data_IF_639633753139
#
_entry.id   IF_639633753139
#
_cell.length_a   1.000
_cell.length_b   1.000
_cell.length_c   1.000
_cell.angle_alpha   90.00
_cell.angle_beta   90.00
_cell.angle_gamma   90.00
#
_symmetry.space_group_name_H-M   'P 1'
#
loop_
_entity.id
_entity.type
_entity.pdbx_description
1 polymer ?
#
# COMPACT_ATOMS: atom_id res chain seq x y z
N UNK A 1 -2.35 37.29 13.15
CA UNK A 1 -2.42 35.89 12.10
C UNK A 1 -1.22 35.07 12.67
N UNK A 2 -1.54 33.71 12.58
CA UNK A 2 -0.85 32.91 12.80
C UNK A 2 0.36 33.01 11.97
N UNK A 3 1.64 32.26 12.58
CA UNK A 3 2.95 32.57 11.59
C UNK A 3 3.36 31.34 10.59
N UNK A 4 3.01 31.61 9.35
CA UNK A 4 3.63 30.40 8.17
C UNK A 4 4.92 30.29 8.62
N UNK A 5 5.37 28.73 8.69
CA UNK A 5 6.47 29.03 8.59
C UNK A 5 7.00 28.28 7.10
N UNK A 6 7.82 29.81 6.29
CA UNK A 6 8.39 29.07 5.36
C UNK A 6 9.65 28.05 6.09
N UNK A 7 9.32 26.91 4.88
CA UNK A 7 10.24 25.71 5.02
C UNK A 7 11.59 26.25 4.82
N UNK A 8 12.38 25.95 5.86
CA UNK A 8 13.71 26.30 5.37
C UNK A 8 14.33 25.16 4.39
N UNK A 9 14.93 26.27 3.53
CA UNK A 9 16.28 25.58 2.42
C UNK A 9 16.61 24.36 2.54
N UNK A 10 16.61 23.19 2.31
CA UNK A 10 17.18 22.11 2.39
C UNK A 10 19.18 22.09 2.97
N UNK A 11 19.38 23.34 2.14
CA UNK A 11 20.55 23.49 1.96
C UNK A 11 21.35 23.74 3.80
N UNK A 12 20.47 24.22 4.70
CA UNK A 12 20.35 24.62 5.97
C UNK A 12 20.95 23.49 6.78
N UNK A 13 22.32 23.53 7.81
CA UNK A 13 22.64 22.82 8.49
C UNK A 13 21.90 22.77 10.11
N UNK A 14 21.95 21.95 10.74
CA UNK A 14 22.37 20.73 10.28
C UNK A 14 21.45 19.95 10.78
N UNK A 15 21.17 18.28 10.20
CA UNK A 15 20.06 17.38 10.70
C UNK A 15 20.28 16.30 12.03
N UNK A 16 21.41 16.65 12.55
CA UNK A 16 21.61 15.79 13.64
C UNK A 16 20.90 16.92 14.83
N UNK A 17 21.00 17.74 14.92
CA UNK A 17 20.42 19.04 15.72
C UNK A 17 18.88 18.85 16.56
N UNK A 18 17.96 18.53 15.77
CA UNK A 18 16.72 18.20 16.48
C UNK A 18 16.78 16.47 17.05
N UNK A 19 17.68 15.47 16.55
CA UNK A 19 18.05 14.44 16.98
C UNK A 19 18.55 14.31 18.22
N UNK A 20 19.56 15.58 18.18
CA UNK A 20 20.50 15.55 19.48
C UNK A 20 20.00 16.52 20.28
N UNK A 21 18.63 16.68 20.63
CA UNK A 21 18.03 17.84 21.57
C UNK A 21 16.77 16.60 21.90
N UNK A 22 16.19 17.69 23.37
CA UNK A 22 15.30 17.35 24.39
C UNK A 22 13.49 17.73 23.62
N UNK A 23 13.10 16.91 23.41
CA UNK A 23 11.45 17.07 22.72
C UNK A 23 10.85 18.06 23.87
N UNK A 24 10.91 18.15 24.98
CA UNK A 24 10.41 19.31 25.76
C UNK A 24 11.21 20.91 26.47
N UNK A 25 12.41 20.94 25.43
CA UNK A 25 12.71 22.38 25.90
C UNK A 25 14.15 22.31 24.96
N UNK A 26 14.31 21.81 23.95
CA UNK A 26 15.34 22.11 22.77
C UNK A 26 16.65 21.67 23.03
N UNK A 27 17.21 21.78 24.35
CA UNK A 27 18.71 21.57 25.51
C UNK A 27 19.44 19.93 24.46
N UNK A 28 20.59 20.09 24.40
CA UNK A 28 21.07 19.08 23.93
C UNK A 28 21.34 18.44 25.64
N UNK A 29 22.22 17.12 26.04
CA UNK A 29 22.00 16.94 27.26
C UNK A 29 23.74 17.31 27.48
N UNK A 30 24.05 17.42 28.74
CA UNK A 30 25.39 17.95 28.67
C UNK A 30 27.19 16.97 28.14
N UNK A 31 28.17 17.43 27.90
CA UNK A 31 29.07 16.66 27.29
C UNK A 31 29.11 15.75 27.85
N UNK A 32 29.43 14.17 27.60
CA UNK A 32 29.28 12.97 28.30
C UNK A 32 28.28 12.19 28.54
N UNK A 33 27.05 13.29 28.90
CA UNK A 33 25.55 12.33 29.07
C UNK A 33 24.96 12.07 28.32
N UNK A 34 24.28 11.02 28.21
CA UNK A 34 23.52 10.29 27.16
C UNK A 34 21.83 10.53 27.64
N UNK A 35 21.00 11.18 26.30
CA UNK A 35 19.52 11.30 26.50
C UNK A 35 19.04 10.24 27.51
N UNK A 36 18.01 11.00 28.11
CA UNK A 36 17.25 9.30 28.98
C UNK A 36 15.92 9.53 27.86
N UNK A 37 15.59 8.35 27.82
CA UNK A 37 14.53 7.87 27.01
C UNK A 37 13.70 6.60 28.04
N UNK A 38 12.22 6.67 27.44
CA UNK A 38 11.26 6.11 28.81
C UNK A 38 11.23 4.56 28.10
N UNK A 39 11.49 4.18 29.57
CA UNK A 39 12.28 2.24 29.21
C UNK A 39 11.31 1.27 29.26
N UNK A 40 9.70 2.16 28.66
CA UNK A 40 8.46 1.33 28.21
C UNK A 40 8.38 1.05 26.48
N UNK A 41 8.90 2.38 26.18
CA UNK A 41 8.80 2.10 24.94
C UNK A 41 10.16 1.52 24.05
N UNK A 42 10.12 1.52 22.76
CA UNK A 42 11.51 0.84 21.68
C UNK A 42 12.28 2.38 22.17
N UNK A 43 13.63 2.04 22.37
CA UNK A 43 14.58 2.94 22.77
C UNK A 43 14.57 3.83 21.48
N UNK A 44 14.80 3.15 20.04
CA UNK A 44 15.22 3.65 18.78
C UNK A 44 14.02 5.21 18.46
N UNK A 45 12.52 4.72 18.58
CA UNK A 45 11.19 4.71 18.60
C UNK A 45 11.31 5.75 19.64
N UNK A 46 11.66 5.95 20.88
CA UNK A 46 11.86 6.88 22.47
C UNK A 46 11.95 8.21 21.90
N UNK A 47 11.00 9.26 22.15
CA UNK A 47 11.79 10.80 22.28
C UNK A 47 12.61 10.66 23.31
N UNK A 48 13.54 11.61 23.16
CA UNK A 48 14.59 12.18 23.59
C UNK A 48 14.86 13.01 24.73
N UNK A 49 15.11 13.01 26.21
CA UNK A 49 15.22 13.97 26.75
C UNK A 49 16.25 13.80 27.80
N UNK A 50 16.75 15.14 28.49
CA UNK A 50 17.82 15.97 28.54
C UNK A 50 17.80 15.46 30.17
N UNK A 51 16.73 15.50 30.46
CA UNK A 51 16.72 14.70 31.88
C UNK A 51 15.14 14.21 32.45
N UNK A 52 15.46 13.23 33.41
CA UNK A 52 14.03 12.36 34.05
C UNK A 52 12.65 13.65 34.39
N UNK A 53 13.17 14.76 34.69
CA UNK A 53 12.40 15.88 35.24
C UNK A 53 11.35 16.34 33.46
N UNK A 54 11.74 16.43 32.35
CA UNK A 54 11.81 16.58 31.26
C UNK A 54 10.27 15.28 30.41
N UNK A 55 11.45 14.03 30.83
CA UNK A 55 10.25 12.88 30.71
C UNK A 55 9.02 12.91 31.38
N UNK A 56 9.30 13.13 32.51
CA UNK A 56 7.71 13.21 33.76
C UNK A 56 6.87 14.36 33.13
N UNK A 57 7.36 15.64 32.89
CA UNK A 57 6.77 17.00 32.64
C UNK A 57 5.98 16.37 30.91
N UNK A 58 6.63 15.94 29.98
CA UNK A 58 5.97 15.10 28.87
C UNK A 58 4.53 14.28 28.87
N UNK A 59 4.95 13.59 29.77
CA UNK A 59 4.06 12.51 30.25
C UNK A 59 2.64 13.05 31.18
N UNK A 60 3.20 14.12 32.14
CA UNK A 60 2.17 14.37 32.56
C UNK A 60 1.04 15.85 31.97
N UNK A 61 2.03 16.33 30.90
CA UNK A 61 0.82 16.73 29.56
C UNK A 61 0.20 15.83 28.74
N UNK A 62 0.23 14.84 28.87
CA UNK A 62 -0.52 13.76 28.10
C UNK A 62 0.26 13.36 26.62
N UNK A 63 1.53 14.35 26.26
CA UNK A 63 2.29 14.13 24.51
C UNK A 63 2.96 12.90 24.93
N UNK A 64 3.22 12.40 26.12
CA UNK A 64 3.63 10.64 26.04
C UNK A 64 3.04 9.65 26.94
N UNK A 65 1.54 9.27 26.52
CA UNK A 65 1.12 8.23 27.04
C UNK A 65 1.73 6.65 26.84
N UNK A 66 1.16 5.54 28.12
CA UNK A 66 1.79 3.94 28.07
C UNK A 66 1.28 3.67 26.85
N UNK A 67 0.12 4.05 26.14
CA UNK A 67 -1.05 4.05 24.81
C UNK A 67 0.22 4.02 23.37
N UNK A 68 0.84 5.33 23.46
CA UNK A 68 2.21 5.92 22.78
C UNK A 68 2.92 5.00 22.81
N UNK A 69 3.60 4.57 23.78
CA UNK A 69 4.69 3.46 23.59
C UNK A 69 4.21 2.09 23.25
N UNK A 70 2.49 1.51 23.74
CA UNK A 70 2.49 0.37 22.89
C UNK A 70 1.94 0.78 21.60
N UNK A 71 1.81 1.50 21.28
CA UNK A 71 1.33 1.73 19.56
C UNK A 71 2.59 1.90 19.13
N UNK A 72 3.51 2.90 19.39
CA UNK A 72 4.52 2.86 18.84
C UNK A 72 5.91 1.41 18.74
N UNK A 73 5.86 0.90 20.03
CA UNK A 73 6.01 -0.88 19.58
C UNK A 73 5.39 -1.93 18.64
N UNK A 74 4.36 -1.34 18.64
CA UNK A 74 3.19 -2.12 17.54
C UNK A 74 3.85 -1.68 16.09
N UNK A 75 3.84 -0.48 15.47
CA UNK A 75 4.14 -0.28 14.76
C UNK A 75 5.70 -0.19 14.38
N UNK A 76 6.94 -0.15 15.13
CA UNK A 76 8.50 -0.56 14.93
C UNK A 76 8.75 -2.02 14.77
N UNK A 77 7.82 -3.05 15.52
CA UNK A 77 8.26 -4.37 15.67
C UNK A 77 7.01 -5.65 14.88
N UNK A 78 6.21 -5.02 15.25
CA UNK A 78 4.97 -6.29 14.22
C UNK A 78 4.31 -5.50 13.16
N UNK A 79 4.55 -4.29 13.27
CA UNK A 79 3.82 -3.42 11.63
C UNK A 79 4.89 -3.83 10.58
N UNK A 80 4.83 -4.62 9.57
CA UNK A 80 5.91 -4.94 8.57
C UNK A 80 6.27 -3.89 7.93
N UNK A 81 4.86 -2.82 7.61
CA UNK A 81 4.85 -1.64 6.64
C UNK A 81 6.09 -0.60 7.22
N UNK A 82 6.52 -0.57 8.46
CA UNK A 82 7.41 1.12 9.26
C UNK A 82 8.13 -0.29 10.18
N UNK A 83 8.25 -1.30 10.22
CA UNK A 83 9.24 -2.25 11.07
C UNK A 83 10.51 -1.33 10.68
N UNK A 84 11.36 -1.25 12.08
CA UNK A 84 12.27 -1.25 11.64
C UNK A 84 12.93 0.74 11.00
N UNK A 85 12.08 0.90 11.14
CA UNK A 85 12.19 2.72 10.49
C UNK A 85 11.98 3.61 11.89
N UNK A 86 12.49 4.50 13.05
CA UNK A 86 12.05 4.61 13.83
C UNK A 86 11.71 6.26 13.41
N UNK A 87 12.11 6.57 12.23
CA UNK A 87 11.56 8.32 11.82
C UNK A 87 10.55 7.74 11.67
N UNK A 88 9.99 7.42 10.36
CA UNK A 88 8.67 7.02 10.01
C UNK A 88 7.68 6.80 11.31
N UNK A 89 8.37 5.95 12.34
CA UNK A 89 7.15 6.02 13.81
C UNK A 89 7.10 6.65 14.99
N UNK A 90 8.07 8.30 15.03
CA UNK A 90 8.16 8.82 15.28
C UNK A 90 7.19 10.14 14.87
N UNK A 91 7.21 10.06 13.12
CA UNK A 91 6.55 11.14 12.87
C UNK A 91 5.03 10.55 12.57
N UNK A 92 4.60 9.47 12.78
CA UNK A 92 3.51 8.78 13.05
C UNK A 92 2.87 9.28 14.60
N UNK A 93 3.59 9.39 15.45
CA UNK A 93 3.40 9.51 16.78
C UNK A 93 2.89 10.87 17.17
N UNK A 94 3.53 12.01 15.93
CA UNK A 94 3.73 13.17 16.53
C UNK A 94 4.81 14.02 17.33
N UNK A 95 5.94 12.79 17.41
CA UNK A 95 7.11 12.90 17.83
C UNK A 95 7.97 13.70 17.25
N UNK A 96 7.91 13.70 15.84
CA UNK A 96 8.93 14.34 15.11
C UNK A 96 8.36 15.04 14.34
N UNK A 97 9.08 16.34 13.91
CA UNK A 97 8.62 17.52 12.97
C UNK A 97 8.61 17.06 11.90
N UNK A 98 7.45 17.18 10.85
CA UNK A 98 7.63 16.71 9.32
C UNK A 98 7.95 17.19 8.73
N UNK A 99 9.17 18.73 8.70
CA UNK A 99 10.20 18.99 8.47
C UNK A 99 11.66 18.00 8.02
N UNK A 100 12.00 17.55 9.62
CA UNK A 100 12.78 16.62 10.19
C UNK A 100 12.79 15.29 9.23
N UNK A 101 11.32 15.05 9.71
CA UNK A 101 10.74 13.77 9.21
C UNK A 101 11.70 13.45 7.77
N UNK A 102 10.74 14.33 6.64
CA UNK A 102 11.49 14.64 5.19
C UNK A 102 12.39 14.36 4.92
N UNK A 103 13.69 15.92 5.64
CA UNK A 103 15.02 15.75 5.56
C UNK A 103 15.74 14.18 5.98
N UNK A 104 15.15 13.44 7.42
CA UNK A 104 15.91 12.25 7.41
C UNK A 104 15.15 10.92 6.61
N UNK A 105 14.02 11.12 5.67
CA UNK A 105 13.16 10.49 4.89
C UNK A 105 14.56 10.42 3.40
N UNK A 106 14.71 11.51 2.82
CA UNK A 106 15.73 11.60 1.70
C UNK A 106 16.82 11.18 2.41
N UNK A 107 17.49 11.60 3.69
CA UNK A 107 19.33 10.88 3.74
C UNK A 107 18.99 9.51 3.50
N UNK A 108 17.73 8.67 4.56
CA UNK A 108 17.56 7.29 3.73
C UNK A 108 17.61 6.80 2.86
N UNK A 109 16.92 7.41 1.97
CA UNK A 109 16.23 7.18 0.53
C UNK A 109 18.13 6.82 -0.36
N UNK A 110 19.20 8.49 0.17
CA UNK A 110 20.45 8.40 -0.55
C UNK A 110 21.02 7.16 0.02
N UNK A 111 20.78 6.47 0.88
CA UNK A 111 22.00 5.60 1.76
C UNK A 111 21.05 4.59 1.33
N UNK A 112 19.79 4.18 1.00
CA UNK A 112 19.43 2.78 0.43
C UNK A 112 20.08 2.83 -1.03
N UNK A 113 20.30 3.70 -1.73
CA UNK A 113 20.62 4.06 -2.94
C UNK A 113 22.02 3.76 -3.82
N UNK A 114 22.52 4.39 -2.66
CA UNK A 114 24.10 3.90 -2.12
C UNK A 114 24.85 2.19 -2.30
N UNK A 115 23.35 2.00 -1.27
CA UNK A 115 23.66 0.38 -1.21
C UNK A 115 23.73 -0.25 -2.69
N UNK A 116 22.62 0.27 -3.78
CA UNK A 116 22.44 -0.81 -4.48
C UNK A 116 23.62 -0.15 -5.56
N UNK A 117 24.12 1.10 -5.52
CA UNK A 117 25.12 1.25 -6.44
C UNK A 117 26.40 0.73 -6.09
N UNK A 118 26.98 0.87 -4.35
CA UNK A 118 28.34 0.02 -3.89
C UNK A 118 28.18 -1.59 -4.22
N UNK A 119 26.92 -2.05 -4.31
CA UNK A 119 26.41 -3.72 -4.93
C UNK A 119 27.13 -3.38 -5.67
N UNK A 120 27.15 -2.60 -7.32
CA UNK A 120 27.85 -3.11 -8.54
C UNK A 120 26.98 -4.21 -9.26
N UNK A 121 25.57 -4.52 -9.41
CA UNK A 121 25.25 -6.05 -9.76
C UNK A 121 23.93 -5.22 -10.29
N UNK A 122 23.53 -5.68 -11.44
CA UNK A 122 22.33 -5.67 -12.31
C UNK A 122 20.93 -6.03 -11.37
N UNK A 123 20.25 -5.04 -11.18
CA UNK A 123 19.25 -4.57 -9.83
C UNK A 123 18.05 -4.50 -10.65
N UNK A 124 17.39 -4.98 -10.17
CA UNK A 124 15.57 -4.76 -10.92
C UNK A 124 15.18 -4.03 -9.54
N UNK A 125 14.28 -2.78 -9.92
CA UNK A 125 13.77 -1.69 -8.68
C UNK A 125 12.50 -2.15 -9.06
N UNK A 126 11.33 -3.05 -8.18
CA UNK A 126 9.55 -2.77 -8.26
C UNK A 126 9.31 -1.49 -7.10
N UNK A 127 8.35 -1.03 -7.06
CA UNK A 127 7.91 -0.43 -5.92
C UNK A 127 6.51 -0.52 -5.95
N UNK A 128 5.84 -0.50 -4.84
CA UNK A 128 4.66 -1.18 -4.31
C UNK A 128 3.95 0.15 -3.35
N UNK A 129 3.05 0.41 -3.47
CA UNK A 129 2.38 1.57 -2.65
C UNK A 129 1.35 0.53 -1.81
N UNK A 130 1.10 1.70 -0.86
CA UNK A 130 -0.11 0.80 0.54
C UNK A 130 -0.30 2.87 0.76
N UNK A 131 -1.41 3.07 0.94
CA UNK A 131 -2.34 3.57 2.02
C UNK A 131 -2.47 3.23 3.24
N UNK A 132 -2.63 3.83 4.47
CA UNK A 132 -2.73 3.92 5.46
C UNK A 132 -3.16 4.69 6.44
N UNK A 133 -4.08 4.85 7.50
CA UNK A 133 -4.09 6.03 8.64
C UNK A 133 -3.54 5.29 9.70
N UNK A 134 -2.81 4.48 9.91
CA UNK A 134 -1.75 4.17 10.68
C UNK A 134 -1.93 4.16 12.73
N UNK A 135 -3.67 4.75 12.61
CA UNK A 135 -4.08 4.97 13.43
C UNK A 135 -3.84 6.77 13.80
N UNK A 136 -3.89 7.34 12.88
CA UNK A 136 -4.13 8.58 13.32
C UNK A 136 -5.01 9.47 12.34
N UNK A 137 -5.26 10.63 12.25
CA UNK A 137 -6.11 11.76 11.81
C UNK A 137 -6.09 11.74 10.38
N UNK A 138 -4.54 11.23 10.04
CA UNK A 138 -4.27 11.57 8.66
C UNK A 138 -4.57 10.22 7.93
N UNK A 139 -4.58 10.04 5.79
CA UNK A 139 -4.04 9.20 5.59
C UNK A 139 -2.55 9.68 4.95
N UNK A 140 -1.64 8.36 5.14
CA UNK A 140 -0.31 8.47 4.38
C UNK A 140 -0.13 7.35 3.32
N UNK A 141 0.76 7.47 2.18
CA UNK A 141 0.75 6.54 1.32
C UNK A 141 2.21 6.17 1.59
N UNK A 142 2.53 4.79 1.76
CA UNK A 142 3.50 4.39 1.73
C UNK A 142 4.42 3.89 0.72
N UNK A 143 5.34 4.29 0.39
CA UNK A 143 5.79 2.87 -0.95
C UNK A 143 7.27 2.54 -0.38
N UNK A 144 6.76 0.84 -0.46
CA UNK A 144 8.24 -0.42 0.23
C UNK A 144 8.84 -0.52 -1.64
N UNK A 145 9.70 -0.09 -1.28
CA UNK A 145 10.75 -0.84 -2.52
C UNK A 145 11.71 -2.09 -2.53
N UNK A 146 11.24 -2.69 -3.64
CA UNK A 146 12.15 -4.34 -3.55
C UNK A 146 13.14 -3.77 -4.40
N UNK A 147 14.43 -4.35 -4.16
CA UNK A 147 15.68 -4.59 -4.80
C UNK A 147 15.41 -6.09 -5.39
N UNK A 148 15.95 -6.29 -6.54
CA UNK A 148 16.02 -7.26 -6.74
C UNK A 148 16.73 -8.03 -7.55
N UNK A 149 17.76 -9.48 -6.90
CA UNK A 149 19.07 -9.47 -8.14
C UNK A 149 19.10 -10.96 -7.79
N UNK A 150 19.66 -11.33 -8.56
CA UNK A 150 20.02 -13.02 -8.84
C UNK A 150 21.66 -13.71 -8.26
N UNK A 151 22.23 -12.69 -7.85
CA UNK A 151 23.94 -12.79 -8.07
C UNK A 151 24.69 -12.22 -7.09
N UNK A 152 25.32 -12.71 -6.06
CA UNK A 152 26.06 -11.62 -4.65
C UNK A 152 25.20 -11.19 -3.14
N UNK A 153 24.14 -11.62 -3.23
CA UNK A 153 22.64 -11.35 -2.37
C UNK A 153 23.39 -11.63 -1.26
N UNK A 154 23.88 -12.70 -1.14
CA UNK A 154 24.74 -12.86 0.36
C UNK A 154 25.30 -11.56 1.41
N UNK A 155 25.95 -10.83 0.45
CA UNK A 155 27.18 -9.85 0.73
C UNK A 155 26.66 -8.47 0.80
N UNK A 156 25.03 -8.37 0.76
CA UNK A 156 24.66 -6.78 0.35
C UNK A 156 24.33 -6.36 2.01
N UNK A 157 24.45 -5.44 2.07
CA UNK A 157 24.65 -5.10 3.57
C UNK A 157 23.65 -3.60 3.84
N UNK A 158 22.32 -3.93 3.49
CA UNK A 158 21.18 -2.68 4.10
C UNK A 158 21.59 -1.79 5.02
N UNK A 159 21.07 -0.52 5.26
CA UNK A 159 21.58 0.33 6.26
C UNK A 159 20.26 -0.11 7.31
N UNK A 160 21.45 0.07 8.46
CA UNK A 160 19.99 -0.51 9.60
C UNK A 160 19.29 0.34 10.30
N UNK A 161 18.84 1.23 9.90
CA UNK A 161 17.58 2.08 10.24
C UNK A 161 16.39 1.88 9.33
N UNK A 162 16.69 1.84 8.33
CA UNK A 162 16.26 1.12 6.92
C UNK A 162 14.82 0.50 6.79
N UNK A 163 14.85 -0.49 8.09
CA UNK A 163 13.67 -1.55 8.48
C UNK A 163 13.61 -2.44 7.06
N UNK A 164 15.10 -2.52 6.52
CA UNK A 164 15.33 -3.74 5.19
C UNK A 164 14.80 -5.09 5.91
N UNK A 165 14.52 -5.62 4.78
CA UNK A 165 13.94 -7.55 4.94
C UNK A 165 14.50 -8.27 3.96
N UNK A 166 15.66 -8.64 4.22
CA UNK A 166 16.29 -9.97 3.36
C UNK A 166 15.77 -11.27 3.19
N UNK A 167 15.61 -11.15 1.70
CA UNK A 167 15.20 -12.75 1.40
C UNK A 167 16.21 -13.14 0.22
N UNK A 168 16.14 -14.67 -0.21
CA UNK A 168 16.91 -15.15 -1.15
C UNK A 168 17.12 -14.23 -2.81
N UNK A 169 16.71 -13.73 -2.84
CA UNK A 169 16.97 -13.08 -4.16
C UNK A 169 16.50 -10.99 -4.13
N UNK A 170 16.16 -10.32 -3.19
CA UNK A 170 15.70 -9.99 -3.01
C UNK A 170 16.20 -8.43 -1.46
N UNK A 171 16.27 -7.47 -1.82
CA UNK A 171 15.67 -6.83 -0.37
C UNK A 171 14.81 -5.99 -0.43
N UNK A 172 14.08 -5.84 0.37
CA UNK A 172 12.76 -5.23 0.68
C UNK A 172 12.96 -4.08 1.09
N UNK A 173 12.99 -2.93 1.43
CA UNK A 173 12.90 -1.74 2.03
C UNK A 173 11.23 -1.10 2.39
N UNK A 174 10.72 -1.53 3.19
CA UNK A 174 9.39 -1.70 3.04
C UNK A 174 8.37 -0.14 3.61
N UNK A 175 9.50 0.63 3.80
CA UNK A 175 9.13 2.27 4.19
C UNK A 175 10.27 2.85 3.36
N UNK A 176 10.53 2.52 1.72
CA UNK A 176 11.47 3.62 1.18
C UNK A 176 11.05 4.76 1.38
N UNK A 177 10.05 5.01 1.04
CA UNK A 177 8.92 6.79 1.18
C UNK A 177 7.78 6.36 2.43
N UNK A 178 7.31 7.63 2.79
CA UNK A 178 6.10 7.41 3.75
C UNK A 178 5.79 9.30 3.49
N UNK A 179 4.54 9.59 2.82
CA UNK A 179 4.29 11.17 2.87
C UNK A 179 2.67 10.92 3.04
N UNK A 180 2.09 12.39 3.54
CA UNK A 180 0.81 12.47 3.78
C UNK A 180 -0.17 12.52 2.76
N UNK A 181 -1.45 11.66 2.41
CA UNK A 181 -2.50 11.99 1.38
C UNK A 181 -3.26 13.11 1.34
N UNK A 182 -3.24 13.20 2.68
CA UNK A 182 -4.12 14.42 3.70
C UNK A 182 -3.68 15.39 4.58
N UNK A 183 -4.51 16.72 4.50
CA UNK A 183 -4.47 17.40 5.93
C UNK A 183 -5.16 16.24 7.26
N UNK A 184 -5.00 17.33 8.66
CA UNK A 184 -5.03 16.33 9.52
C UNK A 184 -7.07 16.35 9.72
N UNK A 185 -7.56 15.22 9.64
CA UNK A 185 -9.31 14.91 9.80
C UNK A 185 -9.11 13.72 10.70
N UNK A 186 -9.47 14.64 11.63
CA UNK A 186 -10.23 13.72 12.98
C UNK A 186 -11.03 12.70 13.12
N UNK A 187 -12.34 12.28 11.50
CA UNK A 187 -12.96 10.91 11.00
C UNK A 187 -12.16 10.05 10.53
N UNK A 188 -10.49 10.51 10.11
CA UNK A 188 -9.87 8.85 9.77
C UNK A 188 -9.25 8.68 10.87
N UNK A 189 -9.16 9.39 11.98
CA UNK A 189 -8.93 8.06 13.13
C UNK A 189 -9.53 7.28 13.87
N UNK A 190 -10.10 6.11 13.23
CA UNK A 190 -10.76 5.21 13.43
C UNK A 190 -10.43 3.69 13.31
N UNK A 191 -10.67 2.53 14.65
CA UNK A 191 -10.19 1.36 14.20
C UNK A 191 -10.08 0.48 13.16
N UNK A 192 -10.22 0.85 12.16
CA UNK A 192 -10.41 0.35 10.27
C UNK A 192 -9.76 1.15 9.14
N UNK A 193 -10.11 0.31 8.19
CA UNK A 193 -9.46 1.18 7.17
C UNK A 193 -10.24 2.24 6.62
N UNK A 194 -9.93 3.45 6.33
CA UNK A 194 -10.99 4.45 5.83
C UNK A 194 -11.96 4.37 4.84
N UNK A 195 -12.86 4.97 5.50
CA UNK A 195 -14.22 4.56 4.86
C UNK A 195 -13.79 5.91 3.57
N UNK A 196 -13.17 6.20 2.37
CA UNK A 196 -13.33 6.76 1.69
C UNK A 196 -14.85 7.39 0.92
N UNK A 197 -15.36 7.59 0.18
CA UNK A 197 -15.87 7.72 -1.17
C UNK A 197 -15.56 7.33 -1.97
N UNK A 198 -16.20 6.93 -3.60
CA UNK A 198 -15.42 5.97 -4.39
C UNK A 198 -14.70 7.82 -5.21
N UNK A 199 -15.46 8.46 -5.16
CA UNK A 199 -14.60 10.05 -5.99
C UNK A 199 -13.71 10.14 -4.88
N UNK A 200 -13.56 10.36 -3.54
CA UNK A 200 -12.39 10.91 -2.54
C UNK A 200 -11.03 9.77 -2.47
N UNK A 201 -11.48 8.27 -3.08
CA UNK A 201 -10.69 7.59 -3.45
C UNK A 201 -9.75 7.75 -4.76
N UNK A 202 -10.44 8.36 -5.63
CA UNK A 202 -9.96 9.03 -7.07
C UNK A 202 -8.72 10.39 -6.72
N UNK A 203 -9.11 10.97 -5.82
CA UNK A 203 -8.76 12.01 -5.39
C UNK A 203 -7.26 11.71 -4.84
N UNK A 204 -7.43 10.57 -3.65
CA UNK A 204 -6.40 10.10 -3.02
C UNK A 204 -5.13 9.00 -4.29
N UNK A 205 -6.16 8.44 -4.88
CA UNK A 205 -5.11 7.91 -5.92
C UNK A 205 -4.52 8.50 -6.84
N UNK A 206 -4.70 9.77 -7.60
CA UNK A 206 -4.17 10.59 -8.50
C UNK A 206 -3.05 11.44 -7.66
N UNK A 207 -3.18 11.95 -6.55
CA UNK A 207 -2.09 11.66 -5.34
C UNK A 207 -0.75 10.38 -5.59
N UNK A 208 -1.44 9.59 -5.20
CA UNK A 208 -0.40 8.29 -4.86
C UNK A 208 0.53 8.38 -6.61
N UNK A 209 -0.45 8.16 -7.79
CA UNK A 209 0.40 8.53 -9.06
C UNK A 209 1.25 9.18 -9.25
N UNK A 210 0.79 10.46 -8.64
CA UNK A 210 2.11 11.47 -9.34
C UNK A 210 3.00 11.44 -8.22
N UNK A 211 3.06 10.71 -6.68
CA UNK A 211 4.55 10.81 -6.26
C UNK A 211 5.37 9.66 -6.53
N UNK A 212 4.24 8.25 -7.13
CA UNK A 212 4.66 7.29 -7.97
C UNK A 212 5.92 7.91 -9.44
N UNK A 213 4.98 8.88 -9.68
CA UNK A 213 5.99 9.28 -11.30
C UNK A 213 7.24 10.03 -10.96
N UNK A 214 6.91 10.60 -9.70
CA UNK A 214 8.44 11.27 -9.00
C UNK A 214 9.55 10.43 -9.09
N UNK A 215 9.06 9.39 -7.82
CA UNK A 215 9.88 8.48 -7.54
C UNK A 215 10.77 7.52 -8.30
N UNK A 216 10.06 7.08 -9.56
CA UNK A 216 10.47 6.60 -10.63
C UNK A 216 11.09 7.32 -11.51
N UNK A 217 10.97 8.27 -11.84
CA UNK A 217 11.93 9.35 -12.50
C UNK A 217 12.90 9.38 -11.78
N UNK A 218 13.17 9.42 -10.36
CA UNK A 218 14.49 8.82 -10.10
C UNK A 218 15.17 7.86 -10.29
N UNK A 219 14.87 6.44 -10.56
CA UNK A 219 15.35 5.29 -10.68
C UNK A 219 15.77 5.41 -11.90
N UNK A 220 14.74 6.34 -13.11
CA UNK A 220 15.07 6.01 -14.38
C UNK A 220 16.45 7.47 -14.58
N UNK A 221 16.48 8.59 -13.88
CA UNK A 221 17.86 9.28 -13.91
C UNK A 221 19.07 8.58 -13.34
N UNK A 222 18.97 7.91 -12.08
CA UNK A 222 19.90 7.16 -12.17
C UNK A 222 20.24 5.97 -12.76
N UNK A 223 19.43 5.01 -13.58
CA UNK A 223 19.48 4.06 -15.12
C UNK A 223 20.02 4.97 -15.90
N UNK A 224 19.96 6.34 -16.37
CA UNK A 224 20.22 7.21 -17.46
C UNK A 224 21.98 7.35 -17.04
N UNK A 225 22.17 7.68 -16.01
CA UNK A 225 23.67 8.14 -15.31
C UNK A 225 24.38 6.96 -15.43
N UNK A 226 23.90 5.71 -16.23
CA UNK A 226 25.07 4.43 -16.22
C UNK A 226 24.51 3.30 -15.36
N UNK A 227 23.93 3.77 -13.73
CA UNK A 227 23.63 2.59 -12.84
C UNK A 227 23.36 1.50 -13.23
N UNK A 228 23.23 0.58 -12.13
CA UNK A 228 22.71 -1.15 -12.89
C UNK A 228 21.43 -1.28 -11.94
N UNK A 229 20.96 -0.05 -12.59
CA UNK A 229 19.11 -0.40 -11.85
C UNK A 229 18.49 -0.47 -13.40
N UNK A 230 17.65 -1.08 -13.05
CA UNK A 230 16.31 -1.34 -14.01
C UNK A 230 14.59 -0.85 -13.47
N UNK A 231 14.05 0.05 -13.34
CA UNK A 231 12.49 -0.47 -13.61
C UNK A 231 11.97 -0.95 -13.50
N UNK A 232 11.15 -1.81 -12.77
CA UNK A 232 9.85 -2.97 -13.18
C UNK A 232 8.25 -2.19 -13.78
N UNK A 233 8.54 -2.64 -15.08
CA UNK A 233 7.19 -2.35 -15.55
C UNK A 233 6.09 -2.20 -15.09
N UNK A 234 5.78 -3.16 -14.35
CA UNK A 234 4.50 -2.60 -13.02
C UNK A 234 4.54 -2.27 -11.94
N UNK A 235 3.82 -1.11 -11.20
CA UNK A 235 3.29 -1.01 -9.53
C UNK A 235 2.78 -1.88 -9.01
N UNK A 236 3.13 -2.70 -8.23
CA UNK A 236 2.24 -3.72 -7.38
C UNK A 236 1.83 -3.29 -6.45
N UNK A 237 0.09 -3.56 -6.80
CA UNK A 237 -0.63 -3.09 -5.45
C UNK A 237 -1.33 -4.57 -4.47
N UNK A 238 -1.58 -4.36 -2.77
CA UNK A 238 -1.91 -5.18 -2.60
C UNK A 238 -3.14 -4.33 -1.70
N UNK A 239 -4.56 -4.85 -2.64
CA UNK A 239 -5.58 -4.37 -1.96
C UNK A 239 -6.26 -4.79 -0.94
N UNK A 240 -5.38 -5.83 0.11
CA UNK A 240 -5.82 -6.59 1.33
C UNK A 240 -6.89 -5.64 2.08
N UNK A 241 -7.06 -4.24 2.05
CA UNK A 241 -7.90 -3.68 2.80
C UNK A 241 -7.96 -2.00 2.45
N UNK A 242 -7.53 -2.41 0.73
CA UNK A 242 -7.14 -0.67 0.30
C UNK A 242 -7.84 -0.14 -0.80
N UNK A 243 -8.83 0.67 -0.75
CA UNK A 243 -9.70 1.49 -1.52
C UNK A 243 -9.11 1.89 -2.59
N UNK A 244 -8.35 2.98 -1.89
CA UNK A 244 -6.99 3.89 -2.91
C UNK A 244 -6.07 3.54 -3.96
N UNK A 245 -6.24 2.41 -3.74
CA UNK A 245 -4.96 1.15 -4.48
C UNK A 245 -5.46 0.65 -5.05
N UNK A 246 -6.73 0.05 -4.98
CA UNK A 246 -8.18 -0.90 -6.01
C UNK A 246 -8.26 0.22 -7.26
N UNK A 247 -8.39 1.43 -6.63
CA UNK A 247 -8.73 2.62 -7.52
C UNK A 247 -7.95 2.94 -8.94
N UNK A 248 -6.52 2.53 -8.27
CA UNK A 248 -5.49 2.93 -9.43
C UNK A 248 -5.75 1.98 -10.49
N UNK A 249 -5.91 0.64 -10.27
CA UNK A 249 -5.92 -0.69 -11.57
C UNK A 249 -7.55 -0.57 -11.77
N UNK A 250 -8.41 -0.27 -11.12
CA UNK A 250 -10.14 0.03 -11.70
C UNK A 250 -10.06 0.77 -12.83
N UNK A 251 -9.48 2.38 -12.81
CA UNK A 251 -9.50 3.16 -13.20
C UNK A 251 -8.44 3.36 -14.09
N UNK A 252 -7.44 2.42 -14.94
CA UNK A 252 -6.14 2.56 -15.31
C UNK A 252 -5.67 4.17 -14.78
N UNK A 253 -5.00 4.44 -13.60
CA UNK A 253 -4.98 5.59 -13.71
C UNK A 253 -2.96 5.38 -14.06
N UNK A 254 -2.85 5.48 -14.93
CA UNK A 254 -1.92 5.94 -15.26
C UNK A 254 -0.26 6.79 -14.04
N UNK A 255 0.54 6.20 -14.27
CA UNK A 255 2.15 6.41 -13.21
C UNK A 255 2.37 7.00 -14.76
N UNK A 256 3.06 8.60 -14.90
CA UNK A 256 3.33 8.84 -15.99
C UNK A 256 5.15 9.67 -15.54
N UNK A 257 6.16 8.97 -16.74
CA UNK A 257 7.14 9.63 -16.19
C UNK A 257 7.73 10.19 -17.61
N UNK A 258 8.54 11.48 -17.64
CA UNK A 258 9.45 11.97 -18.73
C UNK A 258 10.44 11.02 -19.24
N UNK A 259 10.75 11.10 -20.50
CA UNK A 259 11.73 10.30 -21.03
C UNK A 259 12.89 11.54 -20.89
N UNK A 260 13.86 11.35 -20.78
CA UNK A 260 14.40 12.85 -20.31
C UNK A 260 15.73 12.64 -22.14
N UNK A 261 15.44 11.31 -22.57
CA UNK A 261 16.24 11.00 -23.68
C UNK A 261 15.48 11.81 -24.98
N UNK A 262 14.38 11.14 -25.65
CA UNK A 262 13.18 11.10 -26.47
C UNK A 262 12.34 12.21 -26.21
N UNK A 263 12.14 13.06 -25.72
CA UNK A 263 10.85 13.93 -25.36
C UNK A 263 9.27 13.24 -25.40
N UNK A 264 9.70 11.57 -24.74
CA UNK A 264 8.40 10.65 -24.77
C UNK A 264 7.68 10.71 -23.46
N UNK A 265 6.72 10.00 -22.86
CA UNK A 265 6.64 9.71 -21.39
C UNK A 265 6.25 8.21 -21.29
N UNK A 266 7.09 7.71 -20.69
CA UNK A 266 6.85 6.11 -19.95
C UNK A 266 5.88 6.07 -19.33
N UNK A 267 4.90 4.85 -19.71
CA UNK A 267 3.65 4.95 -18.60
C UNK A 267 3.65 3.60 -18.20
N UNK A 268 3.39 3.79 -16.63
CA UNK A 268 3.94 2.47 -15.56
C UNK A 268 2.08 1.99 -15.35
N UNK A 269 2.48 0.83 -15.49
CA UNK A 269 0.77 0.05 -15.14
C UNK A 269 0.78 -0.37 -13.29
N UNK A 270 -0.04 -0.09 -13.08
CA UNK A 270 -0.65 -0.48 -11.75
C UNK A 270 -1.65 -1.65 -11.87
N UNK A 271 -0.59 -3.25 -11.60
CA UNK A 271 -1.42 -4.23 -11.02
C UNK A 271 -1.25 -4.87 -10.22
N UNK A 272 -2.54 -5.17 -10.24
CA UNK A 272 -2.98 -6.19 -8.74
C UNK A 272 -2.37 -7.63 -8.38
N UNK A 273 -1.50 -7.93 -7.50
CA UNK A 273 -0.81 -8.76 -7.65
C UNK A 273 -1.93 -9.79 -7.12
N UNK A 274 -1.36 -11.07 -8.25
CA UNK A 274 -2.37 -12.27 -8.28
C UNK A 274 -3.14 -12.93 -6.80
N UNK A 275 -2.29 -12.37 -5.51
CA UNK A 275 -2.47 -12.74 -4.28
C UNK A 275 -3.60 -11.62 -3.98
N UNK A 276 -3.47 -10.69 -4.46
CA UNK A 276 -4.49 -9.30 -3.91
C UNK A 276 -5.94 -9.57 -4.89
N UNK A 277 -5.84 -10.14 -6.09
CA UNK A 277 -6.83 -10.83 -7.25
C UNK A 277 -7.59 -11.75 -6.52
N UNK A 278 -7.29 -12.79 -5.81
CA UNK A 278 -8.02 -14.06 -5.68
C UNK A 278 -8.30 -13.57 -3.99
N UNK A 279 -7.88 -13.09 -3.03
CA UNK A 279 -8.29 -12.53 -1.85
C UNK A 279 -9.62 -11.22 -2.20
N UNK A 280 -9.74 -10.91 -3.46
CA UNK A 280 -11.38 -10.04 -3.28
C UNK A 280 -11.92 -10.94 -3.75
N UNK A 281 -11.63 -11.74 -4.61
CA UNK A 281 -12.76 -13.23 -5.57
C UNK A 281 -12.91 -14.04 -4.95
N UNK A 282 -12.39 -14.54 -3.43
CA UNK A 282 -12.76 -15.33 -2.66
C UNK A 282 -13.52 -14.54 -1.83
N UNK A 283 -13.43 -13.46 -1.52
CA UNK A 283 -14.05 -11.94 -0.50
C UNK A 283 -15.52 -12.32 -1.01
N UNK A 284 -15.24 -12.15 -2.44
CA UNK A 284 -16.46 -11.35 -3.15
C UNK A 284 -17.73 -13.07 -3.19
N UNK A 285 -17.08 -13.83 -3.82
CA UNK A 285 -18.22 -15.24 -3.30
C UNK A 285 -18.60 -15.08 -1.97
N UNK A 286 -17.41 -15.24 -0.98
CA UNK A 286 -17.94 -15.04 0.22
C UNK A 286 -19.22 -14.33 0.90
N UNK A 287 -19.02 -12.87 -0.26
CA UNK A 287 -19.94 -12.05 0.29
C UNK A 287 -21.12 -12.25 -0.30
N UNK A 288 -21.06 -12.72 -1.24
CA UNK A 288 -22.37 -12.82 -2.59
C UNK A 288 -23.05 -14.07 -2.05
N UNK A 289 -22.10 -15.43 -1.83
CA UNK A 289 -23.34 -16.45 -1.27
C UNK A 289 -23.43 -16.59 0.22
N UNK A 290 -22.73 -16.27 1.11
CA UNK A 290 -22.64 -16.61 2.61
C UNK A 290 -22.70 -14.90 2.89
N UNK A 291 -22.48 -14.26 2.32
CA UNK A 291 -22.70 -12.98 3.36
C UNK A 291 -21.61 -12.26 3.80
N UNK A 292 -21.58 -11.00 3.83
CA UNK A 292 -20.87 -9.98 4.39
C UNK A 292 -19.22 -10.22 5.58
N UNK A 293 -18.47 -11.25 5.23
CA UNK A 293 -16.93 -11.32 6.45
C UNK A 293 -16.54 -12.49 6.48
N UNK A 294 -15.68 -12.92 5.33
CA UNK A 294 -14.48 -13.78 5.44
C UNK A 294 -13.50 -13.75 4.51
N UNK A 295 -12.54 -13.76 4.45
CA UNK A 295 -10.95 -13.50 3.60
C UNK A 295 -10.08 -15.04 3.12
N UNK A 296 -9.80 -15.69 1.97
CA UNK A 296 -8.23 -15.55 1.76
C UNK A 296 -7.86 -15.88 0.11
N UNK A 297 -6.62 -16.03 0.19
CA UNK A 297 -5.82 -16.31 -1.26
C UNK A 297 -6.21 -17.62 -2.04
N UNK A 298 -5.55 -17.96 -2.95
CA UNK A 298 -4.95 -17.94 -4.16
C UNK A 298 -5.10 -18.80 -5.46
N UNK A 299 -4.50 -18.68 -7.01
CA UNK A 299 -3.95 -18.03 -7.70
C UNK A 299 -4.51 -18.32 -8.98
N UNK A 300 -3.79 -17.70 -10.29
CA UNK A 300 -2.84 -18.26 -11.69
C UNK A 300 -4.32 -18.82 -12.47
N UNK A 301 -4.09 -18.19 -13.35
CA UNK A 301 -5.19 -19.09 -15.00
C UNK A 301 -6.28 -19.90 -14.70
N UNK A 302 -7.80 -19.27 -15.73
CA UNK A 302 -8.92 -19.96 -15.81
C UNK A 302 -9.11 -21.50 -14.71
N UNK A 303 -8.40 -22.18 -15.20
CA UNK A 303 -8.41 -23.65 -14.61
C UNK A 303 -7.83 -23.93 -13.49
N UNK A 304 -6.13 -23.26 -13.44
CA UNK A 304 -5.91 -23.33 -12.62
C UNK A 304 -6.58 -22.07 -11.71
N UNK A 305 -6.84 -21.08 -11.74
CA UNK A 305 -8.06 -20.61 -10.94
C UNK A 305 -8.76 -20.96 -9.87
N UNK A 306 -9.63 -22.08 -10.88
CA UNK A 306 -10.31 -23.48 -10.07
C UNK A 306 -9.54 -23.65 -9.15
N UNK A 307 -7.77 -24.24 -10.13
CA UNK A 307 -7.32 -25.46 -9.18
C UNK A 307 -6.59 -25.01 -7.80
N UNK A 308 -6.22 -23.58 -7.54
CA UNK A 308 -5.67 -22.93 -7.02
C UNK A 308 -6.44 -22.38 -5.81
N UNK A 309 -8.02 -21.90 -6.06
CA UNK A 309 -8.93 -21.85 -5.41
C UNK A 309 -9.38 -22.69 -4.43
N UNK A 310 -9.31 -24.02 -4.85
CA UNK A 310 -9.20 -25.18 -4.51
C UNK A 310 -8.18 -25.47 -3.59
N UNK A 311 -6.59 -24.91 -3.74
CA UNK A 311 -5.62 -25.95 -3.19
C UNK A 311 -6.11 -24.80 -2.17
N UNK A 312 -6.06 -23.34 -2.20
CA UNK A 312 -5.60 -22.55 -0.91
C UNK A 312 -7.23 -22.85 0.30
N UNK A 313 -8.19 -22.87 -0.63
CA UNK A 313 -9.35 -23.43 0.05
C UNK A 313 -8.68 -25.15 1.16
N UNK A 314 -8.14 -25.72 0.54
CA UNK A 314 -7.41 -26.64 1.40
C UNK A 314 -6.14 -26.56 2.30
N UNK A 315 -5.27 -26.04 1.82
CA UNK A 315 -3.82 -25.48 2.50
C UNK A 315 -4.42 -24.23 3.79
N UNK A 316 -5.31 -23.59 4.14
CA UNK A 316 -5.60 -22.44 4.77
C UNK A 316 -6.15 -23.41 5.73
N UNK A 317 -6.01 -24.38 6.90
CA UNK A 317 -5.87 -24.47 8.01
C UNK A 317 -7.34 -24.48 8.84
N UNK A 318 -8.38 -24.75 8.55
CA UNK A 318 -9.77 -23.99 9.21
C UNK A 318 -10.83 -23.29 8.16
N UNK A 319 -10.28 -23.22 6.58
CA UNK A 319 -11.21 -22.90 5.83
C UNK A 319 -12.11 -24.10 5.43
N UNK A 320 -11.34 -24.85 4.81
CA UNK A 320 -12.73 -25.93 4.42
C UNK A 320 -13.47 -25.86 5.09
N UNK A 321 -13.27 -27.01 6.58
CA UNK A 321 -14.39 -26.94 7.48
C UNK A 321 -15.33 -25.11 7.84
N UNK A 322 -14.79 -24.44 7.66
CA UNK A 322 -15.51 -23.06 7.79
C UNK A 322 -16.51 -23.33 6.49
N UNK A 323 -16.05 -23.36 5.10
CA UNK A 323 -16.85 -23.21 3.95
C UNK A 323 -17.90 -24.60 4.39
N UNK A 324 -17.22 -25.45 4.19
CA UNK A 324 -18.08 -26.41 4.45
C UNK A 324 -19.35 -26.65 5.88
N UNK A 325 -19.04 -25.78 7.08
CA UNK A 325 -20.19 -25.77 7.97
C UNK A 325 -21.00 -24.01 7.19
N UNK A 326 -20.74 -23.54 6.52
CA UNK A 326 -21.39 -22.18 6.09
C UNK A 326 -22.33 -22.49 5.32
N UNK A 327 -21.84 -23.41 4.21
CA UNK A 327 -23.06 -24.06 2.71
C UNK A 327 -23.95 -25.18 3.72
N UNK A 328 -23.37 -25.72 4.99
CA UNK A 328 -24.37 -26.63 5.61
C UNK A 328 -25.56 -25.92 6.22
N UNK A 329 -24.90 -24.93 7.10
CA UNK A 329 -26.02 -23.81 7.76
C UNK A 329 -26.98 -23.20 7.23
N UNK A 330 -26.50 -22.95 5.47
CA UNK A 330 -27.32 -22.19 4.73
C UNK A 330 -28.22 -22.88 3.37
N UNK A 331 -27.96 -24.27 3.52
CA UNK A 331 -28.56 -24.99 3.02
C UNK A 331 -29.73 -25.89 3.92
N UNK A 332 -29.10 -25.95 5.62
CA UNK A 332 -30.56 -26.06 6.21
C UNK A 332 -31.32 -25.16 6.78
N UNK A 333 -30.99 -23.90 6.31
CA UNK A 333 -32.04 -22.77 6.44
C UNK A 333 -33.25 -22.67 5.01
N UNK A 334 -32.12 -22.77 3.90
CA UNK A 334 -33.13 -23.02 2.70
C UNK A 334 -33.87 -23.59 2.67
N UNK A 335 -33.48 -25.25 3.06
CA UNK A 335 -34.55 -26.55 3.43
C UNK A 335 -35.68 -26.34 4.57
N UNK A 336 -35.67 -25.19 4.69
CA UNK A 336 -37.02 -25.37 5.79
C UNK A 336 -37.99 -25.61 5.83
N UNK A 337 -38.56 -26.05 4.61
CA UNK A 337 -39.70 -26.59 4.51
C UNK A 337 -40.11 -28.32 4.89
N UNK A 338 -41.41 -28.31 5.65
CA UNK A 338 -41.64 -30.03 6.07
C UNK A 338 -41.58 -31.14 5.27
N UNK A 339 -40.28 -31.40 5.91
CA UNK A 339 -40.61 -33.16 7.19
C UNK A 339 -40.92 -34.30 6.29
N UNK A 340 -41.42 -34.62 5.06
CA UNK A 340 -41.80 -35.27 4.68
C UNK A 340 -41.46 -36.17 3.69
N UNK A 341 -39.88 -36.03 3.33
CA UNK A 341 -38.99 -36.64 2.87
C UNK A 341 -38.08 -37.87 4.31
N UNK A 342 -38.15 -38.85 3.69
CA UNK A 342 -37.36 -40.02 5.10
C UNK A 342 -35.57 -39.91 4.88
N UNK A 343 -35.62 -39.94 6.02
CA UNK A 343 -33.95 -39.09 5.97
C UNK A 343 -32.87 -39.51 5.48
N UNK A 344 -32.70 -40.86 4.86
CA UNK A 344 -32.09 -41.02 3.14
C UNK A 344 -32.34 -40.02 2.19
N UNK A 345 -33.09 -39.56 1.86
CA UNK A 345 -33.55 -38.84 0.97
C UNK A 345 -33.66 -37.38 1.20
N UNK A 346 -33.63 -36.73 2.63
CA UNK A 346 -33.16 -35.49 3.40
C UNK A 346 -31.61 -35.34 3.41
N UNK A 347 -30.89 -36.68 3.41
CA UNK A 347 -29.61 -36.19 3.58
C UNK A 347 -29.17 -36.15 2.03
N UNK A 348 -29.78 -36.69 1.14
CA UNK A 348 -29.36 -36.42 -0.15
C UNK A 348 -29.75 -35.27 -0.66
N UNK A 349 -30.87 -35.00 -0.60
CA UNK A 349 -30.92 -33.54 -1.02
C UNK A 349 -30.04 -31.89 -0.38
N UNK A 350 -30.02 -32.22 0.93
CA UNK A 350 -28.48 -31.31 1.69
C UNK A 350 -27.59 -31.12 1.31
N UNK A 351 -27.17 -32.71 1.01
CA UNK A 351 -25.78 -32.73 0.25
C UNK A 351 -25.34 -31.92 -0.88
N UNK A 352 -26.69 -32.32 -1.79
CA UNK A 352 -27.00 -31.84 -3.17
C UNK A 352 -26.63 -30.37 -2.68
N UNK A 353 -27.37 -30.02 -1.96
CA UNK A 353 -27.76 -28.31 -1.76
C UNK A 353 -26.34 -27.42 -1.67
N UNK A 354 -25.75 -28.42 -0.60
CA UNK A 354 -24.05 -28.30 0.06
C UNK A 354 -23.00 -27.90 -1.13
N UNK A 355 -23.45 -29.24 -1.75
CA UNK A 355 -22.34 -29.19 -3.54
C UNK A 355 -23.13 -27.90 -4.03
N UNK A 356 -24.32 -27.90 -4.62
CA UNK A 356 -24.64 -26.65 -5.76
C UNK A 356 -23.63 -25.28 -4.83
N UNK A 357 -24.31 -24.58 -3.72
CA UNK A 357 -23.55 -23.90 -2.77
C UNK A 357 -22.02 -23.74 -3.29
N UNK A 358 -20.99 -24.92 -3.25
CA UNK A 358 -20.09 -24.48 -3.00
C UNK A 358 -19.42 -24.33 -4.68
N UNK A 359 -20.38 -24.94 -5.84
CA UNK A 359 -20.73 -24.41 -7.09
C UNK A 359 -20.95 -22.66 -7.16
N UNK A 360 -21.50 -22.49 -6.46
CA UNK A 360 -22.38 -21.07 -6.64
C UNK A 360 -21.06 -20.11 -6.39
N UNK A 361 -20.28 -20.62 -5.49
CA UNK A 361 -19.25 -19.97 -4.59
C UNK A 361 -17.99 -20.18 -5.43
N UNK A 362 -17.71 -20.95 -6.35
CA UNK A 362 -16.27 -21.30 -7.26
C UNK A 362 -16.96 -20.44 -8.47
N UNK A 363 -17.99 -20.18 -8.90
CA UNK A 363 -18.50 -19.53 -10.21
C UNK A 363 -18.25 -18.11 -10.03
N UNK A 364 -18.90 -17.67 -8.74
CA UNK A 364 -18.50 -16.22 -8.01
C UNK A 364 -17.30 -15.98 -8.02
N UNK A 365 -16.27 -16.61 -7.31
CA UNK A 365 -14.59 -16.18 -7.58
C UNK A 365 -14.57 -15.81 -9.10
N UNK A 366 -14.63 -17.36 -10.08
CA UNK A 366 -14.29 -16.79 -11.73
C UNK A 366 -14.77 -15.54 -11.86
N UNK A 367 -15.92 -15.27 -11.79
CA UNK A 367 -16.48 -14.16 -12.50
C UNK A 367 -15.83 -12.68 -11.88
N UNK A 368 -15.15 -12.64 -10.67
CA UNK A 368 -13.97 -11.07 -10.42
C UNK A 368 -13.03 -11.91 -10.95
N UNK A 369 -12.38 -13.02 -11.18
CA UNK A 369 -10.75 -13.19 -12.08
C UNK A 369 -11.48 -12.64 -13.51
N UNK A 370 -12.71 -13.10 -14.17
CA UNK A 370 -13.28 -12.43 -15.30
C UNK A 370 -12.73 -11.37 -15.81
N UNK A 371 -13.29 -10.70 -14.73
CA UNK A 371 -13.86 -8.94 -14.48
C UNK A 371 -12.03 -8.04 -14.46
N UNK A 372 -11.46 -8.85 -13.56
CA UNK A 372 -9.93 -8.85 -13.37
C UNK A 372 -9.09 -8.85 -15.23
N UNK A 373 -9.27 -9.98 -15.33
CA UNK A 373 -8.55 -10.22 -17.04
C UNK A 373 -9.07 -9.38 -17.35
N UNK A 374 -10.34 -9.07 -17.64
CA UNK A 374 -10.99 -8.01 -18.92
C UNK A 374 -10.11 -6.34 -18.47
N UNK A 375 -10.20 -5.99 -17.22
CA UNK A 375 -9.43 -4.62 -16.97
C UNK A 375 -8.25 -4.70 -17.53
N UNK A 376 -7.39 -6.00 -16.85
CA UNK A 376 -5.73 -5.78 -17.43
C UNK A 376 -5.87 -6.01 -19.11
N UNK A 377 -6.66 -6.64 -19.71
CA UNK A 377 -6.61 -6.61 -21.38
C UNK A 377 -6.86 -5.08 -21.93
N UNK A 378 -7.95 -4.58 -21.15
CA UNK A 378 -8.50 -3.25 -21.50
C UNK A 378 -7.45 -2.10 -21.06
N UNK A 379 -6.24 -2.24 -20.16
CA UNK A 379 -5.70 -1.30 -19.75
C UNK A 379 -4.79 -1.57 -20.40
N UNK A 380 -3.72 -2.16 -20.94
CA UNK A 380 -2.95 -2.72 -22.26
C UNK A 380 -3.38 -2.35 -23.42
N UNK A 381 -4.14 -2.39 -23.99
CA UNK A 381 -4.41 -2.61 -25.49
C UNK A 381 -4.26 -1.72 -26.30
N UNK A 382 -3.91 -0.18 -26.36
CA UNK A 382 -3.39 0.59 -27.04
C UNK A 382 -2.39 1.37 -26.73
N UNK A 383 -1.21 1.64 -26.95
CA UNK A 383 0.14 2.48 -27.36
C UNK A 383 0.31 3.02 -25.63
N UNK A 384 0.69 2.16 -24.76
CA UNK A 384 0.96 2.48 -23.80
C UNK A 384 2.13 1.80 -23.44
N UNK A 385 3.14 0.78 -24.32
CA UNK A 385 4.36 0.28 -23.91
C UNK A 385 4.09 -0.23 -25.63
N UNK A 386 5.26 -0.11 -25.96
CA UNK A 386 5.60 -0.54 -27.79
C UNK A 386 5.49 -1.83 -27.99
N UNK A 387 5.33 -2.75 -26.88
CA UNK A 387 5.11 -4.44 -27.01
C UNK A 387 3.72 -4.77 -26.99
N UNK A 388 2.95 -5.71 -27.66
CA UNK A 388 1.86 -6.22 -27.83
C UNK A 388 1.91 -6.98 -26.24
N UNK A 389 0.56 -6.92 -25.94
CA UNK A 389 -0.22 -8.22 -24.95
C UNK A 389 0.42 -9.28 -25.04
N UNK A 390 0.70 -10.10 -26.45
CA UNK A 390 1.01 -11.62 -26.39
C UNK A 390 2.97 -11.90 -26.22
N UNK A 391 3.40 -10.47 -26.59
CA UNK A 391 4.64 -10.26 -26.17
C UNK A 391 5.04 -10.38 -24.56
N UNK A 392 3.98 -9.36 -23.88
CA UNK A 392 4.58 -9.29 -22.47
C UNK A 392 4.22 -9.98 -22.05
N UNK A 393 3.40 -11.20 -21.96
CA UNK A 393 2.50 -12.07 -21.59
C UNK A 393 3.47 -13.21 -21.86
N UNK A 394 4.19 -13.50 -22.83
CA UNK A 394 4.86 -14.68 -23.76
C UNK A 394 3.80 -16.05 -24.02
N UNK A 395 2.55 -14.99 -24.55
CA UNK A 395 1.40 -15.94 -25.21
C UNK A 395 1.49 -15.62 -26.32
N UNK A 396 0.66 -16.55 -27.31
CA UNK A 396 0.31 -16.58 -28.42
C UNK A 396 -0.65 -15.25 -28.82
N UNK A 397 -0.89 -14.63 -29.87
CA UNK A 397 -1.79 -13.66 -30.22
C UNK A 397 -2.80 -14.51 -30.16
N UNK A 398 -3.28 -15.92 -30.89
CA UNK A 398 -4.27 -16.51 -30.83
C UNK A 398 -5.04 -17.32 -29.46
N UNK A 399 -4.28 -17.28 -28.21
CA UNK A 399 -4.56 -17.45 -27.07
C UNK A 399 -4.93 -16.34 -26.41
N UNK A 400 -4.03 -14.90 -26.83
CA UNK A 400 -4.89 -14.05 -26.16
C UNK A 400 -6.15 -13.72 -26.87
N UNK A 401 -6.42 -13.38 -28.03
CA UNK A 401 -7.59 -13.18 -28.04
C UNK A 401 -9.09 -14.03 -28.24
N UNK A 402 -8.31 -15.71 -28.01
CA UNK A 402 -9.67 -16.73 -27.11
C UNK A 402 -9.80 -16.29 -25.79
N UNK A 403 -8.94 -15.58 -24.93
CA UNK A 403 -9.41 -15.07 -23.24
C UNK A 403 -10.08 -13.57 -23.49
N UNK A 404 -10.05 -13.01 -24.77
CA UNK A 404 -10.38 -11.72 -24.79
C UNK A 404 -12.29 -12.14 -24.91
N UNK A 405 -12.51 -12.85 -25.97
CA UNK A 405 -13.67 -13.40 -26.55
C UNK A 405 -14.58 -14.31 -24.90
N UNK A 406 -13.77 -14.52 -24.31
CA UNK A 406 -13.99 -15.33 -23.00
C UNK A 406 -14.53 -14.64 -22.20
N UNK A 407 -13.59 -13.49 -21.86
CA UNK A 407 -13.60 -12.32 -20.74
C UNK A 407 -14.37 -10.74 -21.28
N UNK A 408 -14.43 -10.75 -22.28
CA UNK A 408 -15.44 -9.72 -23.15
C UNK A 408 -17.01 -9.65 -22.36
N UNK A 409 -17.81 -10.77 -22.23
CA UNK A 409 -18.68 -10.88 -22.10
C UNK A 409 -18.88 -10.70 -20.47
N UNK A 410 -17.82 -10.48 -19.20
CA UNK A 410 -17.78 -10.58 -18.14
C UNK A 410 -18.92 -9.18 -18.04
N UNK A 411 -19.15 -8.76 -16.80
CA UNK A 411 -20.09 -7.62 -16.15
C UNK A 411 -19.06 -7.16 -15.10
N UNK A 412 -18.68 -5.73 -14.82
CA UNK A 412 -18.17 -5.36 -13.90
C UNK A 412 -19.11 -5.39 -12.67
N UNK A 413 -18.76 -5.22 -11.59
CA UNK A 413 -19.68 -5.67 -10.20
C UNK A 413 -20.18 -4.06 -10.02
N UNK A 414 -21.28 -4.00 -9.27
CA UNK A 414 -21.31 -2.33 -9.21
C UNK A 414 -20.76 -1.78 -8.17
N UNK A 415 -19.86 -2.55 -7.23
CA UNK A 415 -19.01 -1.42 -6.88
C UNK A 415 -17.81 -0.88 -7.73
N UNK A 416 -17.29 -1.76 -8.44
CA UNK A 416 -15.82 -1.75 -9.24
C UNK A 416 -16.56 -0.45 -10.59
N UNK A 417 -17.86 -0.86 -11.09
CA UNK A 417 -18.70 0.25 -12.07
C UNK A 417 -18.58 1.52 -11.10
N UNK A 418 -18.78 1.95 -9.89
CA UNK A 418 -18.72 3.30 -9.16
C UNK A 418 -17.74 3.46 -9.22
N UNK A 419 -16.60 2.39 -8.90
CA UNK A 419 -15.06 3.31 -8.79
C UNK A 419 -14.88 3.83 -10.19
N UNK A 420 -15.16 2.94 -11.20
CA UNK A 420 -14.85 3.78 -12.93
C UNK A 420 -15.90 5.15 -13.05
N UNK A 421 -16.84 4.99 -12.79
CA UNK A 421 -18.10 5.75 -13.09
C UNK A 421 -17.40 7.35 -12.10
N UNK A 422 -16.65 7.24 -11.35
CA UNK A 422 -16.10 8.49 -10.18
C UNK A 422 -15.63 9.36 -10.64
N UNK A 423 -16.19 10.56 -10.52
CA UNK A 423 -15.84 12.14 -10.69
C UNK A 423 -15.14 12.43 -9.20
N UNK A 424 -13.78 12.87 -9.11
CA UNK A 424 -12.88 13.20 -8.19
C UNK A 424 -13.17 14.62 -8.21
N UNK A 425 -13.32 15.27 -6.80
CA UNK A 425 -13.70 16.71 -7.01
C UNK A 425 -12.36 17.13 -7.29
N UNK A 426 -12.05 18.34 -8.01
CA UNK A 426 -11.39 19.33 -8.02
C UNK A 426 -10.81 20.26 -6.90
N UNK A 427 -11.74 19.99 -5.31
CA UNK A 427 -10.87 20.34 -4.40
C UNK A 427 -12.16 19.76 -2.86
N UNK A 428 -11.35 18.87 -2.06
CA UNK A 428 -12.51 18.55 -1.06
C UNK A 428 -11.79 19.12 0.38
N UNK A 429 -12.45 19.69 0.88
CA UNK A 429 -11.92 20.30 2.12
C UNK A 429 -11.38 19.97 3.22
N UNK A 430 -12.20 18.53 3.38
CA UNK A 430 -11.83 17.64 4.82
C UNK A 430 -10.70 16.79 4.38
N UNK A 431 -10.07 16.57 3.33
CA UNK A 431 -9.10 15.89 2.93
C UNK A 431 -8.09 16.29 2.51
N UNK A 432 -8.37 18.10 2.10
CA UNK A 432 -7.12 18.91 1.39
C UNK A 432 -6.59 19.44 2.42
N UNK A 433 -7.37 20.08 3.31
CA UNK A 433 -7.39 21.27 3.92
C UNK A 433 -7.63 22.44 3.80
N UNK A 434 -6.93 23.82 4.21
CA UNK A 434 -7.02 25.28 3.55
C UNK A 434 -6.53 25.00 1.77
N UNK A 435 -6.75 25.94 1.10
CA UNK A 435 -6.61 26.48 0.17
C UNK A 435 -5.54 27.87 0.65
N UNK A 436 -4.39 27.60 -0.09
CA UNK A 436 -3.34 28.59 -0.31
C UNK A 436 -2.85 29.02 -1.55
N UNK A 437 -2.81 30.64 -1.40
CA UNK A 437 -2.10 31.18 -2.68
C UNK A 437 -0.68 31.31 -2.59
N UNK A 438 -0.37 31.15 -3.72
CA UNK A 438 0.69 31.11 -4.09
C UNK A 438 1.52 32.30 -4.52
N UNK A 439 3.14 32.56 -4.33
CA UNK A 439 3.21 34.27 -4.94
C UNK A 439 3.11 34.83 -6.33
N UNK A 440 2.77 33.20 -7.01
CA UNK A 440 2.42 33.58 -8.47
C UNK A 440 0.58 33.42 -8.29
N UNK A 441 -0.05 33.54 -7.90
CA UNK A 441 -1.18 33.69 -7.51
C UNK A 441 -1.84 32.77 -7.86
N UNK A 442 -1.86 31.36 -8.10
CA UNK A 442 -2.08 30.00 -8.03
C UNK A 442 -2.89 29.67 -6.65
N UNK A 443 -3.98 29.13 -6.71
CA UNK A 443 -4.29 28.49 -5.04
C UNK A 443 -3.82 26.82 -5.51
N UNK A 444 -3.51 26.72 -4.26
CA UNK A 444 -3.12 25.19 -3.69
C UNK A 444 -3.93 24.52 -2.73
N UNK A 445 -4.59 23.36 -2.56
CA UNK A 445 -4.52 23.13 -1.43
C UNK A 445 -3.05 22.40 -0.47
N UNK A 446 -3.58 22.55 1.27
CA UNK A 446 -2.55 22.13 1.94
C UNK A 446 -1.72 20.97 1.67
N UNK A 447 -2.56 20.13 1.25
CA UNK A 447 -1.90 18.16 0.64
C UNK A 447 -1.53 18.42 -0.34
N UNK A 448 -1.59 19.42 -1.55
CA UNK A 448 -0.56 19.33 -2.95
C UNK A 448 0.72 20.39 -2.64
N UNK A 449 0.31 21.31 -1.94
CA UNK A 449 1.60 22.00 -1.18
C UNK A 449 2.44 21.36 -0.81
N UNK A 450 1.95 20.11 0.23
CA UNK A 450 2.88 19.49 1.61
C UNK A 450 3.47 18.08 -0.08
N UNK A 451 2.86 17.97 -0.82
CA UNK A 451 3.18 16.70 -1.87
C UNK A 451 4.66 17.58 -2.70
N UNK A 452 3.97 18.50 -3.30
CA UNK A 452 4.68 19.33 -3.62
C UNK A 452 6.56 19.70 -3.13
N UNK A 453 6.44 20.25 -1.86
CA UNK A 453 7.18 20.62 -1.19
C UNK A 453 8.35 19.71 -0.28
N UNK A 454 8.02 18.31 -0.69
CA UNK A 454 9.05 17.02 -0.56
C UNK A 454 10.01 16.95 -1.03
N UNK A 455 10.08 17.35 -2.04
CA UNK A 455 11.84 16.97 -3.01
C UNK A 455 12.05 15.55 -2.85
N UNK A 456 10.97 14.72 -3.60
CA UNK A 456 11.76 13.53 -4.02
C UNK A 456 13.00 13.53 -4.65
N UNK A 457 14.14 12.46 -4.27
CA UNK A 457 15.17 12.45 -4.78
C UNK A 457 14.62 11.57 -6.22
#
# INVERSE_FOLDING_TARGET
MAGYKVRMDASTADPEMELQQCIVCGKRPEPGQRFHVCSRCVREVSPRYCSEACLRQYVERGRHTRAMCERGRKLYVYDLRVRGNPHAVKYLLGWMSEDSFFKRQRQKQQAILREIEDYGHRTEVAVSPEVASFETDRLYCLVAMSSLSTRGHPDRQPPCDTGALLYDKSVVYPSYQLFPLTAPNPRLNSNGPPRLSPELSVLCGQRVAAVLSTTIAAFLDMAARGLPVAVYPFINCDNRTNIVVDVLFWRKILCRVPDHGNCRSVSYLFDLTPYSVVICAVSFAASRVFGKGKRPSEKLLRDEWRKEIEWEINNIKGLPETIDRICHELALQRDSQPRKLGHRKQKAALNAAVSQLKADFLEAALAYTDQYRRNVIEYIKPGLIDESLAEVTGMTEAEVQRIEAEVGKAEFMPYTKRLMAAVPPAYAPELDGPLVTLADGKQVCEADLLLSTQEFI
#
